data_IF_020922650484
#
_entry.id   IF_020922650484
#
_cell.length_a   1.000
_cell.length_b   1.000
_cell.length_c   1.000
_cell.angle_alpha   90.00
_cell.angle_beta   90.00
_cell.angle_gamma   90.00
#
_symmetry.space_group_name_H-M   'P 1'
#
loop_
_entity.id
_entity.type
_entity.pdbx_description
1 polymer ?
#
# COMPACT_ATOMS: atom_id res chain seq x y z
N UNK A 1 5.53 18.53 -22.11
CA UNK A 1 4.62 18.09 -23.34
C UNK A 1 2.89 17.87 -23.28
N UNK A 2 1.99 18.21 -22.28
CA UNK A 2 0.86 18.36 -22.66
C UNK A 2 0.86 20.03 -23.57
N UNK A 3 1.54 20.54 -23.36
CA UNK A 3 1.17 22.61 -23.55
C UNK A 3 1.47 22.46 -25.35
N UNK A 4 2.48 21.69 -25.88
CA UNK A 4 3.06 21.55 -27.35
C UNK A 4 1.71 20.79 -28.47
N UNK A 5 1.16 20.58 -28.24
CA UNK A 5 -0.40 19.97 -28.83
C UNK A 5 -1.98 20.77 -28.29
N UNK A 6 -1.61 21.47 -28.27
CA UNK A 6 -3.03 23.15 -28.41
C UNK A 6 -4.24 22.41 -27.95
N UNK A 7 -3.98 21.25 -26.99
CA UNK A 7 -5.78 20.40 -26.98
C UNK A 7 -6.64 20.07 -27.76
N UNK A 8 -5.54 19.86 -29.04
CA UNK A 8 -6.48 18.77 -29.98
C UNK A 8 -6.55 17.49 -29.71
N UNK A 9 -7.53 16.68 -29.35
CA UNK A 9 -7.72 15.25 -28.81
C UNK A 9 -7.08 14.36 -29.50
N UNK A 10 -6.70 13.54 -28.97
CA UNK A 10 -5.22 12.32 -29.36
C UNK A 10 -6.18 11.51 -30.52
N UNK A 11 -5.84 12.06 -31.37
CA UNK A 11 -6.29 11.10 -32.62
C UNK A 11 -5.06 10.18 -33.13
N UNK A 12 -5.27 9.22 -32.58
CA UNK A 12 -4.00 8.65 -32.61
C UNK A 12 -3.90 7.36 -34.01
N UNK A 13 -5.12 7.82 -34.73
CA UNK A 13 -5.15 7.93 -36.73
C UNK A 13 -3.72 8.40 -37.06
N UNK A 14 -3.42 9.36 -36.53
CA UNK A 14 -2.69 10.16 -37.26
C UNK A 14 -1.23 9.71 -37.03
N UNK A 15 -0.48 8.87 -37.94
CA UNK A 15 0.48 8.25 -38.26
C UNK A 15 2.11 9.43 -37.70
N UNK A 16 1.57 10.62 -37.88
CA UNK A 16 2.50 11.64 -38.12
C UNK A 16 2.70 12.19 -35.92
N UNK A 17 1.78 12.46 -35.73
CA UNK A 17 1.53 12.59 -34.55
C UNK A 17 1.99 11.41 -33.80
N UNK A 18 1.59 10.11 -34.01
CA UNK A 18 2.51 8.90 -33.54
C UNK A 18 3.64 9.07 -33.80
N UNK A 19 4.42 9.01 -34.30
CA UNK A 19 5.48 9.20 -35.26
C UNK A 19 6.43 9.81 -34.23
N UNK A 20 5.76 11.73 -34.15
CA UNK A 20 6.56 12.73 -33.49
C UNK A 20 6.14 12.50 -31.82
N UNK A 21 5.75 11.93 -31.52
CA UNK A 21 5.00 11.43 -30.23
C UNK A 21 6.49 10.24 -29.86
N UNK A 22 6.49 9.61 -30.37
CA UNK A 22 7.68 8.02 -30.12
C UNK A 22 8.98 8.83 -30.51
N UNK A 23 9.09 9.32 -31.41
CA UNK A 23 10.18 10.48 -31.18
C UNK A 23 10.52 11.48 -30.11
N UNK A 24 10.23 12.04 -29.80
CA UNK A 24 9.98 12.80 -28.50
C UNK A 24 10.19 11.99 -27.63
N UNK A 25 9.57 10.91 -27.01
CA UNK A 25 9.43 10.01 -26.04
C UNK A 25 10.81 8.97 -26.15
N UNK A 26 11.41 8.53 -27.27
CA UNK A 26 12.74 8.38 -27.72
C UNK A 26 14.04 9.12 -27.36
N UNK A 27 13.35 10.48 -27.59
CA UNK A 27 14.67 11.70 -27.36
C UNK A 27 14.47 12.15 -26.08
N UNK A 28 13.28 12.09 -25.08
CA UNK A 28 13.56 12.47 -23.67
C UNK A 28 14.42 11.61 -23.72
N UNK A 29 15.58 13.07 -23.58
CA UNK A 29 16.98 12.58 -22.16
C UNK A 29 15.95 11.97 -20.69
N UNK A 30 16.03 10.81 -20.23
CA UNK A 30 15.48 10.23 -18.94
C UNK A 30 17.00 11.01 -18.08
N UNK A 31 16.57 11.86 -17.05
CA UNK A 31 17.50 11.95 -16.32
C UNK A 31 17.52 11.51 -15.19
N UNK A 32 18.84 11.15 -15.24
CA UNK A 32 18.99 10.12 -14.45
C UNK A 32 20.11 10.79 -12.95
N UNK A 33 19.37 10.27 -12.01
CA UNK A 33 20.51 10.78 -10.50
C UNK A 33 21.37 9.71 -10.50
N UNK A 34 22.59 9.78 -9.76
CA UNK A 34 23.27 8.93 -9.60
C UNK A 34 23.81 8.75 -7.92
N UNK A 35 22.71 7.91 -7.44
CA UNK A 35 22.92 6.95 -6.15
C UNK A 35 23.86 6.34 -5.52
N UNK A 36 24.32 6.07 -4.69
CA UNK A 36 25.71 5.43 -4.19
C UNK A 36 25.19 3.81 -4.13
N UNK A 37 25.86 2.71 -4.57
CA UNK A 37 25.50 1.69 -4.33
C UNK A 37 25.09 1.29 -3.25
N UNK A 38 23.66 0.70 -3.50
CA UNK A 38 23.45 -0.49 -1.97
C UNK A 38 23.51 -1.91 -1.93
N UNK A 39 24.28 -1.98 -0.63
CA UNK A 39 25.45 -3.07 -0.70
C UNK A 39 24.36 -4.07 0.38
N UNK A 40 24.29 -5.51 0.48
CA UNK A 40 23.43 -6.29 0.91
C UNK A 40 23.88 -5.72 2.74
N UNK A 41 25.29 -5.11 2.89
CA UNK A 41 24.91 -4.70 4.44
C UNK A 41 24.89 -3.68 4.50
N UNK A 42 24.20 -2.91 3.46
CA UNK A 42 23.64 -1.19 4.02
C UNK A 42 22.00 -1.73 4.28
N UNK A 43 21.58 -2.63 3.55
CA UNK A 43 19.98 -3.20 3.87
C UNK A 43 20.54 -3.91 5.19
N UNK A 44 21.35 -4.86 5.67
CA UNK A 44 21.53 -5.03 7.03
C UNK A 44 21.75 -4.17 8.01
N UNK A 45 22.26 -3.23 7.74
CA UNK A 45 22.65 -1.87 8.80
C UNK A 45 21.21 -1.21 8.58
N UNK A 46 20.15 -0.98 8.09
CA UNK A 46 19.33 -0.15 7.77
C UNK A 46 18.25 -0.90 7.93
N UNK A 47 18.17 -2.10 8.40
CA UNK A 47 16.91 -3.16 9.32
C UNK A 47 17.51 -1.69 10.68
N UNK A 48 16.02 -2.23 11.31
CA UNK A 48 15.97 -0.81 12.94
C UNK A 48 16.73 -2.18 13.44
N UNK A 49 17.54 -1.53 14.11
CA UNK A 49 17.92 -2.47 15.88
C UNK A 49 16.09 -2.53 16.64
N UNK A 50 15.09 -2.48 16.25
CA UNK A 50 13.87 -3.09 16.55
C UNK A 50 14.15 -4.13 17.63
N UNK A 51 14.75 -3.49 19.32
CA UNK A 51 14.53 -4.49 19.86
C UNK A 51 13.63 -5.39 20.13
N UNK A 52 12.18 -5.42 18.96
CA UNK A 52 11.46 -6.23 19.13
C UNK A 52 10.97 -7.55 18.15
N UNK A 53 12.57 -7.84 17.68
CA UNK A 53 12.53 -9.05 16.95
C UNK A 53 11.78 -9.00 15.51
N UNK A 54 11.70 -9.61 14.42
CA UNK A 54 11.15 -10.10 13.18
C UNK A 54 9.79 -9.86 12.63
N UNK A 55 9.16 -8.62 11.88
CA UNK A 55 8.02 -8.43 11.83
C UNK A 55 7.23 -10.02 11.54
N UNK A 56 5.47 -10.21 11.79
CA UNK A 56 4.87 -11.19 11.48
C UNK A 56 4.52 -10.70 9.95
N UNK A 57 4.36 -11.28 9.17
CA UNK A 57 4.03 -11.29 7.92
C UNK A 57 2.17 -11.85 7.70
N UNK A 58 1.43 -11.65 7.50
CA UNK A 58 0.09 -11.87 7.51
C UNK A 58 -0.94 -11.67 6.17
N UNK A 59 -1.33 -12.78 5.35
CA UNK A 59 -1.98 -12.62 4.59
C UNK A 59 -3.84 -12.75 4.85
N UNK A 60 -4.83 -11.91 5.18
CA UNK A 60 -6.00 -11.87 5.04
C UNK A 60 -6.72 -12.27 3.78
N UNK A 61 -7.31 -13.48 3.81
CA UNK A 61 -8.08 -13.49 2.69
C UNK A 61 -9.74 -13.71 2.92
N UNK A 62 -10.49 -13.16 1.63
CA UNK A 62 -11.65 -13.22 1.77
C UNK A 62 -12.44 -14.43 2.50
N UNK A 63 -13.38 -13.71 3.65
CA UNK A 63 -13.89 -14.95 4.31
C UNK A 63 -15.06 -15.73 3.76
N UNK A 64 -14.53 -16.79 3.17
CA UNK A 64 -15.42 -17.42 2.15
C UNK A 64 -14.59 -18.40 1.95
N UNK A 65 -15.49 -20.11 1.40
CA UNK A 65 -14.63 -21.25 1.78
C UNK A 65 -13.07 -21.25 0.65
N UNK A 66 -12.80 -22.22 0.44
CA UNK A 66 -11.52 -21.81 -0.33
C UNK A 66 -11.45 -22.51 -1.71
N UNK A 67 -12.70 -22.77 -2.18
CA UNK A 67 -13.46 -23.35 -3.30
C UNK A 67 -13.87 -22.35 -4.14
N UNK A 68 -14.49 -21.87 -3.37
CA UNK A 68 -15.80 -20.48 -3.33
C UNK A 68 -14.59 -18.94 -3.57
N UNK A 69 -13.08 -19.14 -3.57
CA UNK A 69 -12.66 -17.80 -3.34
C UNK A 69 -12.86 -16.98 -4.77
N UNK A 70 -12.89 -15.80 -4.54
CA UNK A 70 -13.26 -14.23 -4.86
C UNK A 70 -12.89 -13.26 -4.52
N UNK A 71 -11.93 -12.36 -5.29
CA UNK A 71 -11.72 -10.81 -4.78
C UNK A 71 -12.96 -9.88 -5.09
N UNK A 72 -13.91 -10.07 -5.55
CA UNK A 72 -14.47 -8.72 -6.06
C UNK A 72 -14.91 -8.25 -4.78
N UNK A 73 -14.68 -6.92 -4.83
CA UNK A 73 -14.65 -5.64 -4.00
C UNK A 73 -16.24 -5.35 -3.12
N UNK A 74 -17.22 -5.80 -4.36
CA UNK A 74 -18.51 -5.77 -4.11
C UNK A 74 -19.22 -6.73 -2.84
N UNK A 75 -18.77 -7.87 -2.80
CA UNK A 75 -18.93 -8.83 -1.52
C UNK A 75 -18.09 -8.22 -0.66
N UNK A 76 -19.71 -8.39 0.57
CA UNK A 76 -19.53 -8.62 2.09
C UNK A 76 -17.96 -9.68 2.72
N UNK A 77 -18.05 -10.60 2.25
CA UNK A 77 -16.88 -11.28 2.91
C UNK A 77 -15.02 -10.90 2.03
N UNK A 78 -15.39 -9.58 1.07
CA UNK A 78 -14.06 -9.20 0.70
C UNK A 78 -13.84 -7.76 1.07
N UNK A 79 -15.12 -7.03 1.80
CA UNK A 79 -14.66 -5.94 2.34
C UNK A 79 -14.77 -6.50 3.76
N UNK A 80 -15.16 -6.53 4.76
CA UNK A 80 -14.75 -8.11 5.65
C UNK A 80 -13.27 -8.01 5.91
N UNK A 81 -12.56 -8.27 4.85
CA UNK A 81 -11.28 -8.72 4.97
C UNK A 81 -10.02 -8.19 4.80
N UNK A 82 -10.82 -6.75 3.68
CA UNK A 82 -10.24 -5.47 3.53
C UNK A 82 -10.32 -4.43 4.95
N UNK A 83 -11.14 -4.36 5.43
CA UNK A 83 -11.38 -3.87 7.04
C UNK A 83 -10.34 -4.88 8.19
N UNK A 84 -10.57 -6.08 7.66
CA UNK A 84 -9.37 -6.69 8.72
C UNK A 84 -7.62 -6.01 8.40
N UNK A 85 -7.89 -5.81 7.03
CA UNK A 85 -5.90 -5.62 6.93
C UNK A 85 -5.80 -4.43 6.99
N UNK A 86 -6.82 -3.43 7.10
CA UNK A 86 -6.51 -1.83 7.55
C UNK A 86 -6.77 -2.23 9.21
N UNK A 87 -7.20 -2.83 9.95
CA UNK A 87 -6.78 -3.15 11.50
C UNK A 87 -5.31 -3.95 11.58
N UNK A 88 -5.21 -4.51 11.22
CA UNK A 88 -3.99 -5.70 11.30
C UNK A 88 -2.89 -4.83 11.08
N UNK A 89 -2.87 -3.95 10.16
CA UNK A 89 -1.93 -2.57 9.46
C UNK A 89 -1.54 -1.43 10.61
N UNK A 90 -2.61 -1.44 11.59
CA UNK A 90 -2.35 -0.64 12.62
C UNK A 90 -1.30 -1.09 13.79
N UNK A 91 -1.59 -2.32 14.20
CA UNK A 91 -0.28 -3.19 14.70
C UNK A 91 0.71 -2.86 14.38
N UNK A 92 1.53 -2.92 15.70
CA UNK A 92 3.01 -2.59 15.03
C UNK A 92 3.84 -4.25 14.82
N UNK A 93 4.90 -4.29 14.22
CA UNK A 93 5.52 -5.62 12.96
C UNK A 93 4.99 -6.54 12.47
N UNK A 94 3.47 -5.83 12.32
CA UNK A 94 2.52 -6.89 11.41
C UNK A 94 2.80 -6.14 9.77
N UNK A 95 2.75 -7.07 8.99
CA UNK A 95 3.26 -6.85 7.46
C UNK A 95 2.17 -7.35 6.62
N UNK A 96 1.09 -6.97 7.03
CA UNK A 96 -0.33 -7.25 6.06
C UNK A 96 0.10 -7.22 4.63
N UNK A 97 0.17 -8.07 3.90
CA UNK A 97 -0.35 -8.58 2.60
C UNK A 97 -1.26 -7.66 1.85
N UNK A 98 -0.88 -7.00 0.80
CA UNK A 98 -1.95 -5.88 0.21
C UNK A 98 -2.97 -6.81 -0.61
N UNK A 99 -4.18 -6.13 -0.85
CA UNK A 99 -5.31 -7.15 -1.61
C UNK A 99 -4.78 -7.52 -3.14
N UNK A 100 -3.93 -6.82 -3.99
CA UNK A 100 -3.68 -7.28 -4.61
C UNK A 100 -2.65 -8.54 -5.20
N UNK A 101 -1.28 -8.51 -4.03
CA UNK A 101 -0.91 -10.09 -3.76
C UNK A 101 -1.76 -10.94 -3.21
N UNK A 102 -2.88 -10.84 -2.89
CA UNK A 102 -3.96 -11.72 -2.35
C UNK A 102 -4.27 -12.39 -3.64
N UNK A 103 -4.90 -11.37 -4.35
CA UNK A 103 -6.01 -11.40 -5.48
C UNK A 103 -4.84 -11.96 -6.66
N UNK A 104 -4.25 -12.02 -6.77
CA UNK A 104 -2.92 -12.73 -7.41
C UNK A 104 -2.94 -14.05 -7.17
N UNK A 105 -1.74 -14.41 -6.06
CA UNK A 105 -1.91 -15.73 -5.43
C UNK A 105 -2.71 -16.43 -5.18
N UNK A 106 -4.40 -15.66 -5.31
CA UNK A 106 -5.62 -17.16 -5.29
C UNK A 106 -6.21 -17.41 -6.36
N UNK A 107 -5.62 -16.28 -7.90
CA UNK A 107 -6.09 -16.44 -9.34
C UNK A 107 -4.94 -17.76 -9.72
N UNK A 108 -3.98 -17.23 -8.86
CA UNK A 108 -2.76 -18.42 -9.41
C UNK A 108 -2.76 -20.16 -8.96
N UNK A 109 -3.37 -19.62 -7.45
CA UNK A 109 -3.79 -21.62 -6.99
C UNK A 109 -4.57 -22.18 -7.71
N UNK A 110 -5.78 -21.00 -8.18
CA UNK A 110 -6.70 -21.87 -8.66
C UNK A 110 -6.61 -22.12 -9.74
N UNK A 111 -5.70 -21.60 -10.75
CA UNK A 111 -5.51 -21.94 -12.27
C UNK A 111 -4.51 -23.31 -12.09
N UNK A 112 -3.90 -23.17 -10.99
CA UNK A 112 -3.05 -24.72 -10.54
C UNK A 112 -3.83 -25.66 -10.30
N UNK A 113 -5.33 -25.43 -10.28
CA UNK A 113 -6.28 -26.42 -9.34
C UNK A 113 -5.76 -27.57 -8.44
N UNK A 114 -4.99 -26.54 -7.24
CA UNK A 114 -4.69 -27.48 -5.93
C UNK A 114 -5.41 -27.94 -5.48
N UNK A 115 -5.22 -29.05 -5.05
CA UNK A 115 -6.41 -29.82 -3.88
C UNK A 115 -6.60 -28.73 -2.43
N UNK A 116 -7.75 -29.19 -1.85
CA UNK A 116 -8.32 -28.77 -1.68
C UNK A 116 -7.36 -28.60 0.42
N UNK A 117 -6.75 -29.73 0.31
CA UNK A 117 -6.00 -29.38 1.82
C UNK A 117 -4.59 -28.63 1.62
N UNK A 118 -4.08 -28.99 0.34
CA UNK A 118 -3.00 -27.80 -0.02
C UNK A 118 -3.13 -26.63 -0.42
N UNK A 119 -4.21 -26.16 -0.47
CA UNK A 119 -4.40 -24.52 -1.09
C UNK A 119 -4.05 -23.21 -0.41
N UNK A 120 -4.27 -23.76 1.07
CA UNK A 120 -3.35 -22.79 2.30
C UNK A 120 -2.15 -23.00 2.46
N UNK A 121 -1.39 -24.47 2.48
CA UNK A 121 0.15 -23.99 1.89
C UNK A 121 0.83 -23.38 1.05
N UNK A 122 0.33 -23.40 -0.49
CA UNK A 122 0.24 -23.13 -1.50
C UNK A 122 0.31 -21.62 -1.76
N UNK A 123 -1.01 -21.15 -0.79
CA UNK A 123 -1.10 -19.73 -1.13
C UNK A 123 0.03 -18.91 -0.14
N UNK A 124 0.10 -19.60 1.28
CA UNK A 124 1.13 -18.89 2.16
C UNK A 124 2.79 -19.00 1.43
N UNK A 125 2.80 -20.23 1.02
CA UNK A 125 4.05 -20.00 0.29
C UNK A 125 4.19 -18.73 -1.14
N UNK A 126 3.11 -18.63 -1.78
CA UNK A 126 3.35 -17.86 -2.35
C UNK A 126 3.50 -16.00 -2.24
N UNK A 127 2.37 -15.92 -1.13
CA UNK A 127 2.78 -14.69 -0.63
C UNK A 127 3.65 -14.14 0.36
N UNK A 128 4.68 -15.46 0.88
CA UNK A 128 5.54 -15.34 2.01
C UNK A 128 5.36 -14.64 3.00
N UNK A 129 4.05 -15.74 3.50
CA UNK A 129 3.46 -15.27 4.68
C UNK A 129 3.35 -16.12 6.13
N UNK A 130 3.71 -15.69 7.24
CA UNK A 130 3.92 -16.71 8.78
C UNK A 130 2.63 -16.85 8.97
N UNK A 131 1.18 -16.53 9.02
CA UNK A 131 0.30 -16.54 8.53
C UNK A 131 -0.96 -16.33 7.57
N UNK A 132 -1.64 -17.68 7.47
CA UNK A 132 -3.37 -16.85 6.87
C UNK A 132 -4.74 -16.98 7.53
N UNK A 133 -4.80 -15.47 8.02
CA UNK A 133 -6.52 -15.11 8.46
C UNK A 133 -7.45 -15.40 7.51
N UNK A 134 -8.43 -16.57 7.25
CA UNK A 134 -9.51 -16.45 6.31
C UNK A 134 -10.58 -17.29 7.17
N UNK A 135 -12.20 -16.75 6.47
CA UNK A 135 -12.79 -17.52 7.52
C UNK A 135 -14.49 -18.05 6.37
N UNK A 136 -15.78 -17.92 6.81
CA UNK A 136 -16.63 -18.00 6.48
C UNK A 136 -17.74 -17.15 7.52
N UNK A 137 -18.20 -16.19 5.94
CA UNK A 137 -19.61 -15.14 6.53
C UNK A 137 -20.48 -15.70 6.03
N UNK A 138 -21.36 -15.60 6.80
CA UNK A 138 -22.80 -16.01 6.32
C UNK A 138 -24.17 -14.54 6.62
N UNK A 139 -24.06 -14.47 5.29
CA UNK A 139 -25.90 -13.88 6.55
C UNK A 139 -26.91 -14.34 6.34
N UNK A 140 -28.15 -14.30 7.42
CA UNK A 140 -29.09 -15.12 7.10
C UNK A 140 -30.04 -14.27 7.70
N UNK A 141 -31.61 -14.20 7.07
CA UNK A 141 -32.63 -13.85 7.83
C UNK A 141 -33.14 -14.11 8.56
N UNK A 142 -32.84 -14.88 8.54
CA UNK A 142 -33.30 -16.04 10.12
C UNK A 142 -32.40 -15.36 11.65
N UNK A 143 -31.35 -15.98 11.53
CA UNK A 143 -29.86 -16.33 11.97
C UNK A 143 -28.93 -15.20 12.33
N UNK A 144 -29.34 -13.87 10.97
CA UNK A 144 -28.43 -12.63 11.76
C UNK A 144 -27.14 -13.24 10.87
N UNK A 145 -26.12 -11.92 10.81
CA UNK A 145 -25.11 -12.51 10.27
C UNK A 145 -24.08 -13.10 10.65
N UNK A 146 -23.26 -14.53 10.24
CA UNK A 146 -22.30 -15.20 11.20
C UNK A 146 -21.25 -14.61 10.54
N UNK A 147 -20.26 -15.11 11.53
CA UNK A 147 -18.79 -14.57 11.54
C UNK A 147 -18.24 -15.74 11.75
N UNK A 148 -17.12 -17.07 10.73
CA UNK A 148 -16.55 -17.75 11.39
C UNK A 148 -14.79 -17.58 11.13
N UNK A 149 -13.70 -17.52 12.00
CA UNK A 149 -13.10 -16.78 11.50
C UNK A 149 -11.93 -17.61 11.98
N UNK A 150 -10.94 -18.37 10.93
CA UNK A 150 -10.04 -19.13 11.08
C UNK A 150 -8.60 -18.58 10.89
N UNK A 151 -7.44 -19.56 11.41
CA UNK A 151 -5.61 -18.91 11.41
C UNK A 151 -5.27 -20.57 11.22
N UNK A 152 -4.07 -20.04 9.53
CA UNK A 152 -3.12 -20.73 9.18
C UNK A 152 -2.11 -20.75 9.79
N UNK A 153 -1.48 -21.29 10.29
CA UNK A 153 0.46 -21.42 10.59
C UNK A 153 1.23 -22.20 9.62
N UNK A 154 1.87 -21.45 8.80
CA UNK A 154 2.73 -22.08 8.34
C UNK A 154 3.66 -22.89 8.50
N UNK A 155 4.43 -22.57 9.87
CA UNK A 155 5.10 -22.77 10.43
C UNK A 155 5.13 -24.44 10.86
N UNK A 156 3.63 -25.24 11.01
CA UNK A 156 3.15 -26.20 11.57
C UNK A 156 2.03 -27.05 10.34
N UNK A 157 1.59 -26.19 9.91
CA UNK A 157 0.57 -26.43 8.36
C UNK A 157 -0.79 -26.23 9.36
N UNK A 158 -0.92 -25.96 10.47
CA UNK A 158 -2.51 -26.15 11.37
C UNK A 158 -2.83 -24.86 11.03
N UNK A 159 -4.32 -25.44 10.82
CA UNK A 159 -5.48 -24.69 10.76
C UNK A 159 -6.25 -24.84 12.14
N UNK A 160 -6.43 -23.74 12.47
CA UNK A 160 -7.76 -23.57 13.82
C UNK A 160 -8.31 -22.56 13.90
N UNK A 161 -9.62 -22.88 14.38
CA UNK A 161 -10.88 -21.83 14.20
C UNK A 161 -10.52 -20.96 15.70
N UNK A 162 -10.46 -20.02 14.91
CA UNK A 162 -10.01 -18.72 16.36
C UNK A 162 -11.05 -18.04 16.50
N UNK A 163 -12.27 -17.84 15.94
CA UNK A 163 -13.20 -16.59 16.15
C UNK A 163 -14.48 -17.12 15.50
N UNK A 164 -15.74 -16.98 16.43
CA UNK A 164 -16.95 -17.12 16.52
C UNK A 164 -17.45 -15.67 16.44
N UNK A 165 -18.24 -15.35 15.73
CA UNK A 165 -19.35 -14.13 16.47
C UNK A 165 -20.76 -14.16 15.61
N UNK A 166 -21.88 -13.80 16.36
CA UNK A 166 -23.02 -14.01 15.47
C UNK A 166 -23.33 -13.05 16.15
N UNK A 167 -24.07 -12.08 14.91
CA UNK A 167 -24.58 -10.66 14.75
C UNK A 167 -26.24 -11.10 15.66
N UNK A 168 -25.79 -10.39 16.91
CA UNK A 168 -28.08 -10.02 17.60
C UNK A 168 -28.66 -9.88 16.69
N UNK A 169 -29.61 -10.13 16.66
CA UNK A 169 -30.74 -9.92 15.79
C UNK A 169 -31.36 -8.72 16.65
N UNK A 170 -31.15 -8.03 17.75
CA UNK A 170 -31.65 -7.10 17.92
C UNK A 170 -30.31 -5.92 18.07
N UNK A 171 -29.46 -5.90 17.89
CA UNK A 171 -28.48 -4.60 17.06
C UNK A 171 -29.05 -3.85 15.68
N UNK A 172 -29.50 -2.42 15.56
CA UNK A 172 -29.48 -2.02 14.53
C UNK A 172 -29.28 -2.28 13.14
N UNK A 173 -29.60 -2.13 12.10
CA UNK A 173 -28.99 -2.84 10.42
C UNK A 173 -27.93 -1.89 9.86
N UNK A 174 -27.84 -0.93 10.40
CA UNK A 174 -26.82 -0.03 10.37
C UNK A 174 -25.43 -0.09 10.58
N UNK A 175 -25.66 -1.27 12.11
CA UNK A 175 -24.48 -1.51 13.12
C UNK A 175 -24.00 -2.51 13.12
N UNK A 176 -24.66 -3.68 12.40
CA UNK A 176 -24.53 -4.67 12.37
C UNK A 176 -22.97 -5.12 11.82
N UNK A 177 -22.30 -4.97 10.57
CA UNK A 177 -21.36 -5.34 10.18
C UNK A 177 -20.21 -4.84 10.64
N UNK A 178 -20.09 -3.49 11.11
CA UNK A 178 -19.09 -2.91 11.89
C UNK A 178 -18.83 -3.63 13.53
N UNK A 179 -19.83 -3.76 14.02
CA UNK A 179 -19.81 -4.44 15.28
C UNK A 179 -19.23 -5.83 15.02
N UNK A 180 -19.96 -6.50 14.04
CA UNK A 180 -19.41 -7.76 14.06
C UNK A 180 -18.20 -7.92 13.94
N UNK A 181 -17.24 -7.19 12.62
CA UNK A 181 -15.81 -7.10 12.26
C UNK A 181 -14.77 -6.89 13.30
N UNK A 182 -15.45 -5.58 14.37
CA UNK A 182 -14.55 -5.55 15.43
C UNK A 182 -14.95 -6.68 16.85
N UNK A 183 -16.09 -7.49 16.51
CA UNK A 183 -16.28 -8.62 17.69
C UNK A 183 -15.04 -9.65 17.44
N UNK A 184 -15.11 -9.41 15.98
CA UNK A 184 -14.49 -10.58 15.31
C UNK A 184 -12.71 -10.17 15.39
N UNK A 185 -12.56 -9.36 15.54
CA UNK A 185 -10.98 -9.16 15.25
C UNK A 185 -10.35 -8.89 16.89
N UNK A 186 -11.22 -8.66 17.23
CA UNK A 186 -11.19 -8.16 18.64
C UNK A 186 -10.94 -10.27 19.47
N UNK A 187 -11.95 -10.49 19.10
CA UNK A 187 -11.76 -12.33 19.50
C UNK A 187 -10.65 -13.15 18.82
N UNK A 188 -10.04 -12.23 17.70
CA UNK A 188 -9.38 -13.10 16.36
C UNK A 188 -7.77 -12.65 17.41
N UNK A 189 -7.78 -11.15 17.66
CA UNK A 189 -6.33 -10.75 18.20
C UNK A 189 -5.94 -11.39 19.75
N UNK A 190 -7.30 -11.43 20.62
CA UNK A 190 -7.25 -12.12 22.38
C UNK A 190 -6.62 -13.91 21.66
N UNK A 191 -7.38 -14.51 20.37
CA UNK A 191 -6.80 -16.20 20.68
C UNK A 191 -5.69 -16.57 19.59
N UNK A 192 -5.34 -15.46 19.04
CA UNK A 192 -4.10 -15.57 18.10
C UNK A 192 -3.06 -14.99 18.98
N UNK A 193 -3.47 -13.76 19.73
CA UNK A 193 -2.03 -13.57 20.32
C UNK A 193 -1.34 -14.24 21.44
N UNK A 194 -2.26 -15.40 21.57
CA UNK A 194 -1.39 -16.31 22.56
C UNK A 194 -1.31 -17.73 21.88
N UNK A 195 -1.53 -17.71 20.59
CA UNK A 195 -1.15 -18.72 19.55
C UNK A 195 0.02 -18.22 19.00
N UNK A 196 -0.05 -17.03 18.79
CA UNK A 196 1.55 -16.06 17.90
C UNK A 196 2.49 -16.41 19.16
N UNK A 197 2.34 -15.99 20.71
CA UNK A 197 3.20 -16.29 21.62
C UNK A 197 4.05 -17.31 21.30
N UNK A 198 3.17 -18.54 21.58
CA UNK A 198 3.81 -19.98 21.74
C UNK A 198 4.47 -20.67 20.37
N UNK A 199 3.69 -19.82 19.40
CA UNK A 199 4.46 -20.84 17.68
C UNK A 199 5.83 -19.79 17.31
N UNK A 200 5.77 -18.26 17.46
CA UNK A 200 6.92 -17.47 16.92
C UNK A 200 7.65 -17.04 17.87
N UNK A 201 7.56 -17.35 19.28
CA UNK A 201 8.66 -17.23 20.19
C UNK A 201 8.43 -15.24 20.29
N UNK A 202 7.54 -14.70 19.51
CA UNK A 202 7.21 -13.38 19.76
C UNK A 202 7.35 -12.77 21.44
N UNK A 203 8.32 -11.91 20.93
CA UNK A 203 8.75 -10.83 22.01
C UNK A 203 7.29 -10.39 22.97
N UNK A 204 7.34 -10.03 24.02
CA UNK A 204 6.63 -9.69 25.14
C UNK A 204 6.11 -8.56 24.64
N UNK A 205 6.54 -7.42 23.63
CA UNK A 205 6.11 -6.42 22.42
C UNK A 205 4.93 -6.66 21.98
N UNK A 206 5.06 -7.95 21.22
CA UNK A 206 3.50 -8.47 20.81
C UNK A 206 2.16 -8.58 22.07
N UNK A 207 2.04 -8.87 22.78
CA UNK A 207 1.13 -8.86 23.74
C UNK A 207 1.06 -7.76 24.70
N UNK A 208 2.09 -6.86 24.53
CA UNK A 208 1.87 -5.42 25.49
C UNK A 208 0.77 -4.83 23.82
N UNK A 209 1.18 -4.23 22.79
CA UNK A 209 0.27 -4.29 21.58
C UNK A 209 -0.72 -4.66 21.47
N UNK A 210 -0.92 -6.11 21.84
CA UNK A 210 -2.73 -7.15 21.82
C UNK A 210 -3.11 -6.67 22.72
N UNK A 211 -2.78 -6.83 23.70
CA UNK A 211 -3.36 -6.17 25.47
C UNK A 211 -3.42 -4.94 25.66
N UNK A 212 -3.19 -4.11 24.49
CA UNK A 212 -3.16 -2.69 24.56
C UNK A 212 -4.87 -2.52 23.63
N UNK A 213 -5.23 -3.35 22.82
CA UNK A 213 -6.33 -3.85 22.05
C UNK A 213 -7.20 -4.75 23.13
N UNK A 214 -6.89 -5.70 23.80
CA UNK A 214 -8.06 -6.28 24.66
C UNK A 214 -8.65 -5.49 26.08
N UNK A 215 -9.71 -5.31 25.65
CA UNK A 215 -10.17 -4.66 26.93
C UNK A 215 -10.32 -3.18 27.15
N UNK A 216 -9.84 -2.41 25.59
CA UNK A 216 -10.56 -0.93 25.30
C UNK A 216 -11.77 -2.16 24.67
N UNK A 217 -12.95 -1.91 24.98
CA UNK A 217 -14.33 -1.51 24.14
C UNK A 217 -13.86 -0.89 22.88
N UNK A 218 -13.63 -1.71 21.37
CA UNK A 218 -13.28 -1.04 20.57
C UNK A 218 -13.58 0.24 20.43
N UNK A 219 -13.13 1.28 20.91
CA UNK A 219 -13.18 2.44 21.90
C UNK A 219 -14.03 3.05 20.47
N UNK A 220 -15.82 3.25 21.59
CA UNK A 220 -16.66 4.27 21.14
C UNK A 220 -15.85 5.38 20.78
N UNK A 221 -14.44 5.90 21.38
CA UNK A 221 -14.07 6.97 21.43
C UNK A 221 -13.10 7.33 20.51
N UNK A 222 -12.47 6.17 19.46
CA UNK A 222 -11.77 6.17 18.40
C UNK A 222 -12.26 7.14 17.59
N UNK A 223 -13.52 7.29 17.12
CA UNK A 223 -13.31 7.75 16.01
C UNK A 223 -12.98 7.00 14.41
N UNK A 224 -12.39 6.31 14.93
CA UNK A 224 -11.52 5.28 13.42
C UNK A 224 -12.36 4.83 13.08
N UNK A 225 -13.66 4.51 13.38
CA UNK A 225 -14.62 3.60 12.45
C UNK A 225 -14.71 4.05 11.04
N UNK A 226 -13.96 3.75 9.93
CA UNK A 226 -13.72 4.25 8.86
C UNK A 226 -14.58 4.85 8.38
N UNK A 227 -16.31 4.59 8.68
CA UNK A 227 -17.62 5.61 8.20
C UNK A 227 -18.58 5.00 9.95
N UNK A 228 -18.87 6.24 9.98
CA UNK A 228 -20.43 6.06 11.10
C UNK A 228 -21.46 5.08 10.39
N UNK A 229 -21.92 5.63 9.33
CA UNK A 229 -22.83 4.90 8.37
C UNK A 229 -22.41 3.48 7.76
N UNK A 230 -22.99 2.45 7.83
CA UNK A 230 -22.50 1.46 7.25
C UNK A 230 -22.67 1.22 5.81
N UNK A 231 -23.20 2.10 5.22
CA UNK A 231 -23.36 2.10 3.45
C UNK A 231 -22.16 3.10 2.87
N UNK A 232 -21.93 4.13 3.71
CA UNK A 232 -20.35 5.24 3.59
C UNK A 232 -19.57 4.01 3.40
N UNK A 233 -19.62 3.35 4.53
CA UNK A 233 -18.14 2.21 5.16
C UNK A 233 -18.39 0.74 3.93
N UNK A 234 -19.40 0.57 3.29
CA UNK A 234 -19.26 -0.39 2.58
C UNK A 234 -18.73 -0.26 1.34
N UNK A 235 -19.05 1.26 1.04
CA UNK A 235 -18.50 1.87 -0.39
C UNK A 235 -16.94 1.99 -0.51
N UNK A 236 -17.00 2.33 0.91
CA UNK A 236 -15.26 3.10 1.14
C UNK A 236 -14.76 1.53 1.10
N UNK A 237 -14.57 0.60 1.64
CA UNK A 237 -14.19 -0.34 2.20
C UNK A 237 -13.96 -0.90 0.22
N UNK A 238 -15.31 -1.41 -0.45
CA UNK A 238 -15.13 -1.57 -2.20
C UNK A 238 -13.47 -0.71 -2.85
N UNK A 239 -14.18 0.45 -2.29
CA UNK A 239 -13.51 1.70 -3.23
C UNK A 239 -11.64 1.45 -2.80
N UNK A 240 -11.61 1.11 -1.59
CA UNK A 240 -10.26 0.77 -1.02
C UNK A 240 -9.80 -0.38 -1.50
N UNK A 241 -10.54 -1.80 -1.78
CA UNK A 241 -10.27 -2.69 -2.41
C UNK A 241 -9.72 -2.49 -3.61
N UNK A 242 -10.47 -1.93 -3.96
CA UNK A 242 -10.03 -1.69 -5.99
C UNK A 242 -9.16 -0.93 -5.70
N UNK A 243 -9.09 -0.03 -5.29
CA UNK A 243 -7.34 0.89 -5.66
C UNK A 243 -6.30 -0.05 -4.85
N UNK A 244 -6.32 -0.87 -4.21
CA UNK A 244 -5.31 -1.55 -3.56
C UNK A 244 -4.97 -2.62 -4.81
N UNK A 245 -6.03 -3.40 -4.74
CA UNK A 245 -5.76 -4.16 -6.11
C UNK A 245 -5.54 -3.82 -7.91
N UNK A 246 -5.20 -2.32 -7.99
CA UNK A 246 -4.51 -1.71 -9.02
C UNK A 246 -3.20 -1.20 -8.92
N UNK A 247 -3.09 -1.04 -7.32
CA UNK A 247 -1.18 -1.11 -6.93
C UNK A 247 -0.31 -1.96 -7.14
N UNK A 248 -0.96 -3.45 -7.08
CA UNK A 248 -0.13 -4.43 -7.19
C UNK A 248 -0.14 -5.05 -8.41
N UNK A 249 -0.55 -4.23 -9.45
CA UNK A 249 -0.64 -4.64 -11.20
C UNK A 249 1.09 -4.38 -11.78
N UNK A 250 1.70 -4.66 -12.10
CA UNK A 250 2.94 -4.94 -12.72
C UNK A 250 2.92 -3.52 -13.63
N UNK A 251 4.17 -2.77 -13.50
CA UNK A 251 4.21 -1.27 -14.52
C UNK A 251 3.91 -2.17 -15.77
N UNK A 252 4.06 -2.75 -16.25
CA UNK A 252 3.62 -3.50 -17.72
C UNK A 252 2.00 -3.41 -18.27
N UNK A 253 1.39 -3.58 -17.44
CA UNK A 253 -0.15 -3.64 -16.92
C UNK A 253 -0.71 -2.32 -16.83
N UNK A 254 0.36 -1.08 -16.46
CA UNK A 254 -0.18 0.02 -15.43
C UNK A 254 -1.24 0.37 -16.25
N UNK A 255 -0.73 0.91 -17.92
CA UNK A 255 -1.59 1.46 -18.59
C UNK A 255 -2.85 0.51 -19.58
N UNK A 256 -3.50 -0.55 -18.81
CA UNK A 256 -4.38 -1.47 -18.94
C UNK A 256 -5.58 -0.57 -18.56
N UNK A 257 -6.60 -0.87 -19.97
CA UNK A 257 -7.93 -0.55 -19.58
C UNK A 257 -8.61 -1.03 -18.70
N UNK A 258 -8.36 -2.24 -17.59
CA UNK A 258 -8.58 -2.70 -16.79
C UNK A 258 -8.72 -1.86 -15.41
N UNK A 259 -7.10 -1.61 -15.26
CA UNK A 259 -6.40 -1.10 -14.23
C UNK A 259 -7.51 0.68 -14.16
N UNK A 260 -7.40 0.91 -15.27
CA UNK A 260 -8.24 2.33 -15.38
C UNK A 260 -9.85 2.21 -15.06
N UNK A 261 -10.55 0.91 -15.36
CA UNK A 261 -12.28 1.11 -14.85
C UNK A 261 -11.43 0.79 -13.63
N UNK A 262 -10.99 -0.26 -13.05
CA UNK A 262 -11.07 -0.42 -11.52
C UNK A 262 -10.81 0.87 -10.67
N UNK A 263 -10.25 1.61 -11.08
CA UNK A 263 -9.87 3.02 -10.19
C UNK A 263 -11.01 4.03 -10.92
N UNK A 264 -11.82 3.98 -11.81
CA UNK A 264 -13.06 4.64 -11.72
C UNK A 264 -13.89 4.31 -11.30
N UNK A 265 -14.26 2.79 -11.07
CA UNK A 265 -14.90 2.65 -9.56
C UNK A 265 -14.87 2.47 -8.76
N UNK A 266 -13.28 2.78 -8.19
CA UNK A 266 -12.96 3.28 -6.84
C UNK A 266 -13.13 4.92 -6.31
N UNK A 267 -13.18 5.41 -7.51
CA UNK A 267 -13.32 6.87 -7.77
C UNK A 267 -15.14 6.88 -7.36
N UNK A 268 -15.82 6.22 -8.06
CA UNK A 268 -17.12 6.28 -7.68
C UNK A 268 -17.67 5.44 -6.56
N UNK A 269 -17.18 4.64 -5.47
CA UNK A 269 -17.46 4.21 -4.45
C UNK A 269 -17.08 4.95 -3.73
N UNK A 270 -16.08 6.00 -3.13
CA UNK A 270 -15.54 7.01 -2.75
C UNK A 270 -16.82 8.30 -2.60
N UNK A 271 -16.93 8.66 -3.97
CA UNK A 271 -17.96 9.68 -4.10
C UNK A 271 -19.21 9.26 -3.36
N UNK A 272 -19.55 7.96 -3.68
CA UNK A 272 -20.57 7.52 -3.03
C UNK A 272 -20.59 7.42 -1.31
N UNK A 273 -19.74 6.96 -0.86
CA UNK A 273 -19.19 6.92 0.45
C UNK A 273 -19.37 8.30 1.04
N UNK A 274 -18.98 9.64 -0.13
CA UNK A 274 -19.16 10.84 0.67
C UNK A 274 -20.73 10.99 -0.02
N UNK A 275 -21.74 10.65 -0.05
CA UNK A 275 -23.16 11.25 -0.26
C UNK A 275 -23.76 10.81 1.04
N UNK A 276 -22.67 9.52 1.73
CA UNK A 276 -23.64 9.65 3.45
C UNK A 276 -22.62 9.85 4.24
N UNK A 277 -21.54 10.70 4.39
CA UNK A 277 -20.71 10.95 4.79
C UNK A 277 -19.73 12.30 4.42
N UNK A 278 -20.25 13.17 4.15
CA UNK A 278 -19.44 14.42 3.30
C UNK A 278 -18.12 15.17 3.99
N UNK A 279 -18.16 14.78 5.07
CA UNK A 279 -16.92 15.32 5.99
C UNK A 279 -16.27 14.19 6.60
N UNK A 280 -16.53 13.11 6.30
CA UNK A 280 -15.08 12.08 6.36
C UNK A 280 -14.12 11.92 5.53
N UNK A 281 -12.93 12.75 6.54
CA UNK A 281 -11.76 13.05 5.72
C UNK A 281 -10.50 12.27 5.13
N UNK A 282 -11.10 11.02 5.57
CA UNK A 282 -10.31 9.71 5.27
C UNK A 282 -10.82 9.23 4.32
N UNK A 283 -12.25 9.19 3.67
CA UNK A 283 -12.84 8.83 2.54
C UNK A 283 -12.38 9.75 1.58
N UNK A 284 -12.04 11.30 1.49
CA UNK A 284 -11.80 12.66 1.07
C UNK A 284 -10.31 11.63 0.69
N UNK A 285 -9.83 11.40 1.70
CA UNK A 285 -7.95 11.16 1.40
C UNK A 285 -8.02 10.34 0.28
N UNK A 286 -9.16 8.96 0.28
CA UNK A 286 -8.78 7.71 -0.44
C UNK A 286 -9.82 8.61 -2.02
N UNK A 287 -10.31 9.85 -1.77
CA UNK A 287 -10.97 10.07 -2.97
C UNK A 287 -9.73 10.69 -4.06
N UNK A 288 -8.87 11.29 -3.36
CA UNK A 288 -7.65 12.21 -3.46
C UNK A 288 -7.04 11.13 -4.28
N UNK A 289 -6.58 10.25 -3.77
CA UNK A 289 -5.32 8.93 -4.12
C UNK A 289 -5.68 8.59 -4.99
N UNK A 290 -7.49 7.79 -5.23
CA UNK A 290 -7.65 7.19 -6.20
C UNK A 290 -7.68 8.24 -7.77
N UNK A 291 -8.27 9.55 -7.40
CA UNK A 291 -8.48 10.65 -8.84
C UNK A 291 -7.01 10.72 -8.79
N UNK A 292 -5.96 11.20 -8.03
CA UNK A 292 -4.80 11.47 -8.68
C UNK A 292 -3.81 10.09 -9.43
N UNK A 293 -4.53 9.08 -8.86
CA UNK A 293 -4.08 7.51 -9.77
C UNK A 293 -4.93 7.18 -11.09
N UNK A 294 -6.05 7.92 -11.08
CA UNK A 294 -7.19 7.31 -12.42
C UNK A 294 -6.28 8.70 -13.33
N UNK A 295 -5.97 9.68 -12.64
CA UNK A 295 -5.54 10.74 -13.81
C UNK A 295 -4.46 10.58 -15.43
N UNK A 296 -3.65 9.04 -14.20
CA UNK A 296 -2.59 9.18 -15.55
C UNK A 296 -3.15 8.16 -16.46
N UNK A 297 -4.41 7.69 -16.32
CA UNK A 297 -4.78 6.86 -17.42
C UNK A 297 -5.90 7.52 -18.34
N UNK A 298 -7.04 8.27 -17.73
CA UNK A 298 -7.88 9.16 -18.09
C UNK A 298 -7.92 10.71 -17.75
N UNK A 299 -8.15 11.46 -18.67
CA UNK A 299 -8.65 12.56 -18.47
C UNK A 299 -7.95 13.69 -17.61
N UNK A 300 -6.51 13.84 -17.77
CA UNK A 300 -6.02 14.09 -16.48
C UNK A 300 -6.32 15.50 -16.19
N UNK A 301 -6.73 16.50 -16.86
CA UNK A 301 -7.08 17.34 -15.97
C UNK A 301 -8.13 17.59 -15.04
N UNK A 302 -9.28 16.86 -15.40
CA UNK A 302 -10.32 16.60 -14.54
C UNK A 302 -10.31 15.82 -13.63
N UNK A 303 -9.19 14.76 -13.94
CA UNK A 303 -9.01 13.68 -12.72
C UNK A 303 -8.25 14.63 -11.46
N UNK A 304 -7.19 15.21 -11.88
CA UNK A 304 -6.04 16.23 -11.51
C UNK A 304 -6.92 16.84 -10.21
N UNK A 305 -7.80 17.69 -10.95
CA UNK A 305 -8.95 18.63 -10.26
C UNK A 305 -9.67 18.23 -9.37
N UNK A 306 -10.31 16.74 -9.45
CA UNK A 306 -10.79 16.13 -8.69
C UNK A 306 -10.38 15.51 -7.52
N UNK A 307 -9.02 15.70 -7.67
CA UNK A 307 -7.90 14.81 -6.55
C UNK A 307 -7.98 16.35 -5.51
N UNK A 308 -7.52 17.41 -6.40
CA UNK A 308 -6.95 18.43 -5.20
C UNK A 308 -8.25 18.89 -4.86
N UNK A 309 -9.30 18.90 -5.29
CA UNK A 309 -10.58 19.47 -4.60
C UNK A 309 -10.90 18.62 -3.31
N UNK A 310 -10.92 17.77 -3.62
CA UNK A 310 -11.20 16.13 -2.29
C UNK A 310 -9.60 16.52 -1.31
N UNK A 311 -8.64 16.49 -1.52
CA UNK A 311 -7.29 16.98 -0.78
C UNK A 311 -7.72 18.22 0.09
N UNK A 312 -7.82 19.16 -0.55
CA UNK A 312 -8.38 20.50 -0.32
C UNK A 312 -9.49 20.26 0.65
N UNK A 313 -10.94 19.77 0.69
CA UNK A 313 -11.82 19.36 1.48
C UNK A 313 -11.40 18.78 2.59
N UNK A 314 -10.57 17.63 2.46
CA UNK A 314 -9.77 16.35 3.78
C UNK A 314 -8.69 17.27 4.59
N UNK A 315 -7.91 18.60 3.74
CA UNK A 315 -6.83 19.27 4.33
C UNK A 315 -8.16 20.06 5.94
N UNK A 316 -8.74 21.14 4.93
CA UNK A 316 -9.99 21.65 5.60
C UNK A 316 -10.74 21.21 7.46
N UNK A 317 -10.40 20.02 6.59
CA UNK A 317 -11.06 19.36 7.83
C UNK A 317 -10.09 18.32 8.71
N UNK A 318 -8.96 18.47 8.33
CA UNK A 318 -7.99 17.66 8.88
C UNK A 318 -8.34 17.27 10.58
N UNK A 319 -8.70 18.39 11.32
CA UNK A 319 -8.62 18.46 12.78
C UNK A 319 -10.07 17.28 12.87
N UNK A 320 -10.68 16.33 12.49
CA UNK A 320 -11.69 15.50 12.39
C UNK A 320 -11.41 14.74 11.98
N UNK A 321 -9.76 14.00 11.57
CA UNK A 321 -9.17 13.09 11.93
C UNK A 321 -9.13 12.67 13.01
N UNK A 322 -9.15 11.14 13.36
CA UNK A 322 -9.27 10.19 14.52
C UNK A 322 -8.21 9.37 14.77
N UNK A 323 -6.98 10.02 13.91
CA UNK A 323 -5.78 9.97 14.20
C UNK A 323 -4.27 10.65 13.84
N UNK A 324 -3.71 10.75 14.82
CA UNK A 324 -2.40 11.99 13.76
C UNK A 324 -1.49 11.86 12.75
N UNK A 325 -1.72 10.65 12.60
CA UNK A 325 -0.27 9.84 11.11
C UNK A 325 -1.96 10.15 9.61
N UNK A 326 -3.47 9.83 10.55
CA UNK A 326 -3.76 10.27 8.95
C UNK A 326 -3.63 12.06 8.80
N UNK A 327 -3.92 12.82 10.28
CA UNK A 327 -4.00 14.00 9.78
C UNK A 327 -2.52 15.06 8.88
N UNK A 328 -1.40 14.17 9.48
CA UNK A 328 0.05 14.12 9.34
C UNK A 328 -0.03 14.00 7.47
N UNK A 329 -0.64 13.04 7.28
CA UNK A 329 -0.89 12.52 5.85
C UNK A 329 -1.23 13.52 5.24
N UNK A 330 -2.85 13.79 5.10
CA UNK A 330 -3.53 15.13 4.69
C UNK A 330 -2.59 16.14 4.53
N UNK A 331 -1.83 16.71 5.48
CA UNK A 331 -1.08 17.86 5.50
C UNK A 331 0.15 17.79 4.44
N UNK A 332 0.89 16.68 4.95
CA UNK A 332 1.91 16.35 3.43
C UNK A 332 1.32 16.23 2.14
N UNK A 333 0.62 15.41 2.18
CA UNK A 333 0.03 15.59 0.52
C UNK A 333 -0.67 16.37 -0.05
N UNK A 334 -1.16 17.79 0.84
CA UNK A 334 -1.88 18.94 0.46
C UNK A 334 -0.97 19.96 0.37
N UNK A 335 0.02 19.96 0.76
CA UNK A 335 1.78 20.86 1.02
C UNK A 335 2.42 19.94 -0.76
N UNK A 336 2.15 18.96 -0.66
CA UNK A 336 3.01 18.47 -2.03
C UNK A 336 1.92 18.51 -3.26
N UNK A 337 0.93 18.57 -3.27
CA UNK A 337 0.38 18.33 -4.49
C UNK A 337 -0.43 19.00 -4.95
N UNK A 338 -1.18 20.44 -3.57
CA UNK A 338 -2.02 21.58 -4.28
C UNK A 338 -0.89 22.69 -3.85
N UNK A 339 -0.31 22.71 -2.68
CA UNK A 339 0.25 24.07 -2.26
C UNK A 339 1.69 24.24 -3.35
N UNK A 340 2.14 23.06 -3.49
CA UNK A 340 3.96 22.59 -4.30
C UNK A 340 4.59 23.52 -3.11
N UNK A 341 4.75 23.49 -2.00
CA UNK A 341 5.21 23.57 -0.94
C UNK A 341 6.15 22.55 -0.46
N UNK A 342 7.41 21.87 -1.23
CA UNK A 342 7.79 20.72 -1.22
C UNK A 342 8.78 20.94 -0.01
N UNK A 343 9.11 21.80 0.56
CA UNK A 343 10.09 21.87 1.64
C UNK A 343 9.08 21.42 3.06
N UNK A 344 7.89 21.89 2.97
CA UNK A 344 6.88 21.96 4.62
C UNK A 344 6.32 20.51 3.58
N UNK A 345 6.02 19.95 2.46
CA UNK A 345 5.73 18.39 2.44
C UNK A 345 6.72 17.34 2.87
N UNK A 346 8.16 17.77 2.60
CA UNK A 346 9.05 16.53 3.20
C UNK A 346 9.61 16.82 4.87
N UNK A 347 8.95 18.13 5.13
CA UNK A 347 8.88 18.01 6.87
C UNK A 347 7.84 17.32 7.55
N UNK A 348 6.70 17.05 6.83
CA UNK A 348 5.38 16.28 7.04
C UNK A 348 5.97 14.98 7.51
N UNK A 349 6.22 14.75 5.68
CA UNK A 349 6.29 13.31 5.30
C UNK A 349 7.07 12.68 6.33
N UNK A 350 8.55 13.56 6.98
CA UNK A 350 9.83 13.45 7.73
C UNK A 350 8.99 12.70 9.14
N UNK A 351 8.37 13.87 9.40
CA UNK A 351 7.14 13.26 10.91
C UNK A 351 6.81 12.28 10.54
N UNK A 352 5.61 12.17 9.90
CA UNK A 352 4.87 10.73 9.53
C UNK A 352 5.80 9.06 9.71
N UNK A 353 6.97 9.41 8.92
CA UNK A 353 7.87 8.72 9.05
C UNK A 353 8.65 8.00 10.30
N UNK A 354 8.56 9.26 11.18
CA UNK A 354 9.26 9.39 12.23
C UNK A 354 8.55 8.81 13.71
N UNK A 355 7.42 8.63 13.34
CA UNK A 355 6.32 8.14 14.39
C UNK A 355 6.37 7.09 14.63
N UNK A 356 6.62 6.80 16.90
CA UNK A 356 7.46 5.37 16.84
C UNK A 356 6.24 4.21 16.55
N UNK A 357 4.81 4.72 16.93
CA UNK A 357 3.87 3.78 16.70
C UNK A 357 3.42 3.42 15.43
N UNK A 358 3.83 3.92 14.37
CA UNK A 358 3.73 3.50 13.02
C UNK A 358 5.03 3.45 12.34
N UNK A 359 6.36 3.27 12.87
CA UNK A 359 7.29 2.73 12.03
C UNK A 359 7.22 1.83 11.06
N UNK A 360 6.85 1.07 11.15
CA UNK A 360 6.69 -0.42 10.44
C UNK A 360 5.51 -0.07 9.74
N UNK A 361 4.71 0.60 9.63
CA UNK A 361 3.01 0.30 9.15
C UNK A 361 3.22 1.29 7.94
N UNK A 362 1.85 0.69 7.30
CA UNK A 362 2.05 1.71 5.66
C UNK A 362 1.78 3.07 6.01
N UNK A 363 1.93 3.78 6.43
CA UNK A 363 2.17 5.34 6.73
C UNK A 363 3.32 5.44 6.77
N UNK A 364 4.06 4.59 7.21
CA UNK A 364 5.90 5.12 7.34
C UNK A 364 6.16 4.44 6.08
N UNK A 365 5.88 3.33 5.25
CA UNK A 365 5.87 2.95 4.12
C UNK A 365 5.50 4.34 3.00
N UNK A 366 4.77 4.44 3.01
CA UNK A 366 4.40 5.85 2.11
C UNK A 366 5.70 6.96 2.16
N UNK A 367 5.22 7.37 3.32
CA UNK A 367 6.12 8.84 3.96
C UNK A 367 7.29 8.22 3.28
N UNK A 368 7.88 7.22 3.23
CA UNK A 368 9.25 6.90 3.24
C UNK A 368 9.24 6.81 1.24
N UNK A 369 8.64 6.33 1.10
CA UNK A 369 8.04 6.22 -0.76
C UNK A 369 8.26 7.49 -1.41
N UNK A 370 7.55 8.08 -0.84
CA UNK A 370 7.76 10.01 -1.52
C UNK A 370 8.79 10.54 -0.92
N UNK A 371 8.91 10.42 0.10
CA UNK A 371 10.75 11.11 0.61
C UNK A 371 11.39 10.66 -0.57
N UNK A 372 11.92 9.66 -0.88
CA UNK A 372 12.80 8.78 -1.82
C UNK A 372 12.62 9.70 -3.20
N UNK A 373 11.59 9.55 -3.36
CA UNK A 373 10.60 10.33 -4.66
C UNK A 373 11.55 12.18 -4.84
N UNK A 374 11.20 12.42 -3.45
CA UNK A 374 11.02 14.34 -3.31
C UNK A 374 12.56 14.11 -3.05
N UNK A 375 13.30 13.50 -2.81
CA UNK A 375 15.09 13.96 -2.57
C UNK A 375 15.67 13.67 -3.41
N UNK A 376 15.11 12.56 -4.58
CA UNK A 376 15.43 12.39 -6.05
C UNK A 376 14.92 13.43 -6.88
N UNK A 377 14.46 14.42 -6.42
CA UNK A 377 13.95 15.34 -7.63
C UNK A 377 12.56 15.21 -8.00
N UNK A 378 12.40 13.89 -8.15
CA UNK A 378 10.67 13.16 -8.65
C UNK A 378 9.55 14.62 -8.32
N UNK A 379 8.12 14.34 -8.56
CA UNK A 379 7.26 14.99 -7.92
C UNK A 379 7.08 16.50 -8.31
N UNK A 380 8.01 16.53 -9.53
CA UNK A 380 7.60 18.25 -9.81
C UNK A 380 8.89 19.05 -8.78
N UNK A 381 9.83 18.43 -8.13
CA UNK A 381 10.52 19.48 -7.14
C UNK A 381 11.73 19.80 -8.45
N UNK A 382 12.30 18.71 -9.41
CA UNK A 382 13.18 19.41 -10.36
C UNK A 382 13.00 20.68 -10.93
N UNK A 383 11.73 20.58 -11.39
CA UNK A 383 11.57 21.42 -12.17
C UNK A 383 10.81 22.45 -11.68
N UNK A 384 10.33 22.81 -9.89
CA UNK A 384 10.43 23.82 -9.70
C UNK A 384 11.73 24.34 -9.04
N UNK A 385 12.68 23.68 -8.40
CA UNK A 385 14.15 23.83 -8.01
C UNK A 385 14.54 24.51 -9.58
N UNK A 386 14.44 24.28 -10.81
CA UNK A 386 15.10 25.09 -12.10
C UNK A 386 14.25 26.36 -12.03
N UNK A 387 13.00 26.76 -11.05
CA UNK A 387 12.70 28.01 -11.22
C UNK A 387 12.98 28.75 -10.13
N UNK A 388 13.90 28.16 -9.33
CA UNK A 388 14.29 29.17 -7.97
C UNK A 388 15.71 30.05 -8.35
N UNK A 389 15.82 31.36 -7.96
CA UNK A 389 17.30 31.81 -8.30
C UNK A 389 18.27 31.11 -7.91
N UNK A 390 19.04 31.11 -8.49
CA UNK A 390 20.68 30.27 -8.35
C UNK A 390 21.16 30.31 -7.15
N UNK A 391 21.34 31.67 -6.65
CA UNK A 391 21.59 31.83 -4.52
C UNK A 391 20.65 31.22 -3.59
N UNK A 392 19.57 30.96 -4.33
CA UNK A 392 18.14 29.86 -3.67
C UNK A 392 18.22 28.71 -3.11
N UNK A 393 18.88 28.14 -4.58
CA UNK A 393 18.60 26.65 -4.44
C UNK A 393 19.49 25.94 -3.03
N UNK A 394 20.40 26.43 -3.07
CA UNK A 394 21.19 25.45 -1.52
C UNK A 394 20.14 25.71 -0.32
N UNK A 395 19.61 27.03 -0.09
CA UNK A 395 18.93 26.60 1.05
C UNK A 395 17.36 26.28 0.73
N UNK A 396 16.88 26.03 -0.37
CA UNK A 396 15.53 26.09 -0.60
C UNK A 396 15.10 24.42 -1.45
N UNK A 397 16.65 23.76 -2.01
CA UNK A 397 16.39 22.81 -2.59
C UNK A 397 16.32 21.65 -1.17
N UNK A 398 14.94 20.84 -2.18
CA UNK A 398 14.33 19.22 -1.34
C UNK A 398 15.16 18.38 -2.06
N UNK A 399 16.23 18.67 -2.62
CA UNK A 399 16.76 17.38 -3.76
C UNK A 399 18.37 17.48 -2.22
N UNK A 400 18.15 15.93 -2.25
CA UNK A 400 19.06 15.02 -1.08
C UNK A 400 19.39 13.84 -1.59
N UNK A 401 20.22 12.85 -2.28
CA UNK A 401 20.63 12.17 -2.29
C UNK A 401 21.02 10.93 -1.28
N UNK A 402 21.57 11.53 -0.84
CA UNK A 402 21.75 10.91 1.00
C UNK A 402 20.49 10.27 1.62
N UNK A 403 19.54 11.34 1.66
CA UNK A 403 18.23 11.24 2.67
C UNK A 403 17.40 10.10 1.28
N UNK A 404 17.22 10.57 0.25
CA UNK A 404 17.08 9.41 -0.59
C UNK A 404 17.41 8.19 -0.67
N UNK A 405 18.77 7.99 -0.63
CA UNK A 405 19.30 6.05 0.12
C UNK A 405 18.71 6.04 1.40
N UNK A 406 18.76 6.91 2.39
CA UNK A 406 18.52 6.42 3.70
C UNK A 406 16.94 6.23 3.45
N UNK A 407 16.08 6.32 2.99
CA UNK A 407 14.63 6.13 2.43
C UNK A 407 14.51 4.70 2.11
N UNK A 408 15.27 4.77 0.77
CA UNK A 408 14.81 3.54 0.48
C UNK A 408 15.96 2.30 0.91
N UNK A 409 16.36 2.28 1.51
CA UNK A 409 17.05 1.86 2.67
C UNK A 409 16.17 1.06 3.85
N UNK A 410 15.44 2.08 3.96
CA UNK A 410 14.53 1.59 4.95
C UNK A 410 13.30 1.04 4.54
N UNK A 411 12.98 1.43 3.13
CA UNK A 411 11.84 0.21 2.61
C UNK A 411 11.86 -0.89 1.82
N UNK A 412 13.52 -1.17 1.68
CA UNK A 412 14.32 -2.61 1.08
C UNK A 412 14.67 -3.31 2.50
N UNK A 413 14.91 -3.36 3.51
CA UNK A 413 14.86 -3.45 4.88
C UNK A 413 13.85 -3.87 5.90
N UNK A 414 12.75 -3.12 5.33
CA UNK A 414 11.63 -2.97 6.35
C UNK A 414 10.42 -3.43 5.77
N UNK A 415 10.10 -4.03 4.60
CA UNK A 415 8.91 -3.92 3.68
C UNK A 415 9.46 -4.54 2.09
N UNK A 416 10.58 -5.43 2.40
CA UNK A 416 10.81 -6.18 1.62
C UNK A 416 10.21 -6.67 0.12
N UNK A 417 8.87 -7.77 0.53
CA UNK A 417 8.02 -7.84 0.16
C UNK A 417 6.66 -7.11 -0.81
N UNK A 418 6.76 -6.04 -0.98
CA UNK A 418 6.44 -4.99 -1.24
C UNK A 418 6.08 -4.74 -2.70
N UNK A 419 5.05 -3.81 -3.19
CA UNK A 419 5.81 -2.99 -4.79
C UNK A 419 6.46 -1.92 -4.67
N UNK A 420 7.00 -1.20 -3.69
CA UNK A 420 7.52 -0.24 -3.35
C UNK A 420 9.07 -0.76 -3.57
N UNK A 421 9.75 -2.09 -2.57
CA UNK A 421 10.58 -2.67 -2.67
C UNK A 421 11.09 -3.48 -3.63
N UNK A 422 10.15 -3.86 -4.32
CA UNK A 422 10.20 -4.53 -5.60
C UNK A 422 10.72 -3.35 -6.78
N UNK A 423 10.27 -2.17 -6.91
CA UNK A 423 10.70 -1.63 -7.88
C UNK A 423 12.00 -0.97 -7.62
N UNK A 424 12.14 -0.68 -6.12
CA UNK A 424 13.67 -0.46 -5.68
C UNK A 424 14.81 -1.86 -6.28
N UNK A 425 14.48 -2.66 -6.17
CA UNK A 425 15.44 -4.28 -6.35
C UNK A 425 15.36 -3.98 -7.54
N UNK A 426 14.40 -4.11 -8.29
CA UNK A 426 14.07 -4.00 -10.09
C UNK A 426 15.56 -2.77 -10.78
N UNK A 427 15.53 -1.64 -10.05
CA UNK A 427 15.60 -0.02 -10.93
C UNK A 427 17.30 -0.59 -10.31
N UNK A 428 17.46 -0.39 -9.22
CA UNK A 428 19.09 -0.22 -8.68
C UNK A 428 19.41 -1.77 -8.33
N UNK A 429 19.06 -3.06 -8.21
CA UNK A 429 20.05 -4.28 -8.25
C UNK A 429 20.26 -4.70 -9.49
N UNK A 430 20.61 -4.11 -10.35
CA UNK A 430 21.06 -4.65 -11.73
C UNK A 430 22.59 -5.48 -11.79
N UNK A 431 23.21 -5.79 -10.89
CA UNK A 431 24.46 -6.67 -10.68
C UNK A 431 24.72 -7.79 -9.95
N UNK A 432 23.44 -8.28 -9.08
CA UNK A 432 23.79 -8.84 -8.11
C UNK A 432 22.77 -9.93 -8.38
N UNK A 433 22.16 -10.51 -9.00
CA UNK A 433 21.77 -12.10 -9.56
C UNK A 433 23.46 -12.83 -9.31
N UNK A 434 23.60 -13.42 -8.18
CA UNK A 434 24.47 -14.52 -7.72
C UNK A 434 23.95 -15.39 -8.59
N UNK A 435 25.13 -15.99 -9.55
CA UNK A 435 24.31 -16.81 -10.09
C UNK A 435 24.65 -18.01 -9.02
N UNK A 436 23.89 -19.18 -9.09
CA UNK A 436 23.81 -20.05 -8.22
C UNK A 436 25.05 -20.75 -7.96
N UNK A 437 25.65 -21.35 -7.14
CA UNK A 437 26.89 -21.91 -7.57
C UNK A 437 26.87 -23.36 -8.10
N UNK A 438 26.48 -24.25 -9.18
CA UNK A 438 26.06 -25.29 -9.56
C UNK A 438 26.41 -24.65 -11.48
N UNK A 439 27.64 -24.74 -11.90
CA UNK A 439 28.12 -25.14 -12.85
C UNK A 439 29.61 -24.47 -13.42
N UNK A 440 30.65 -25.20 -12.46
CA UNK A 440 31.72 -25.25 -13.20
C UNK A 440 32.28 -25.69 -14.11
N UNK A 441 32.21 -25.08 -15.79
CA UNK A 441 32.90 -24.91 -16.43
C UNK A 441 33.85 -24.10 -16.92
N UNK A 442 35.03 -24.90 -17.03
CA UNK A 442 36.25 -23.81 -17.43
C UNK A 442 36.29 -23.29 -18.58
N UNK A 443 36.14 -21.98 -18.86
CA UNK A 443 36.18 -20.59 -20.02
C UNK A 443 36.94 -19.64 -19.55
N UNK A 444 38.78 -19.93 -20.11
CA UNK A 444 39.34 -18.52 -20.33
C UNK A 444 39.05 -17.11 -19.42
N UNK A 445 40.37 -16.81 -18.98
CA UNK A 445 40.53 -15.80 -18.19
C UNK A 445 40.58 -14.34 -19.16
N UNK A 446 39.53 -13.66 -19.05
CA UNK A 446 39.76 -12.21 -19.60
C UNK A 446 39.83 -10.89 -18.46
N UNK A 447 40.72 -10.20 -18.18
CA UNK A 447 41.07 -9.70 -17.00
C UNK A 447 39.48 -8.98 -16.40
N UNK A 448 39.13 -8.76 -15.08
CA UNK A 448 38.05 -8.56 -15.40
C UNK A 448 38.22 -6.65 -15.42
N UNK A 449 37.07 -6.31 -16.17
CA UNK A 449 37.44 -4.29 -15.99
C UNK A 449 36.27 -4.21 -15.26
N UNK A 450 37.44 -3.80 -13.74
CA UNK A 450 36.97 -3.52 -12.51
C UNK A 450 36.62 -2.27 -12.41
N UNK A 451 35.62 -1.93 -12.96
CA UNK A 451 34.49 -0.72 -12.89
C UNK A 451 33.23 -1.29 -12.36
N UNK A 452 33.41 -2.14 -10.91
CA UNK A 452 32.30 -2.33 -10.23
C UNK A 452 31.57 -0.42 -9.79
N UNK A 453 30.45 -0.43 -10.52
CA UNK A 453 29.72 1.07 -10.26
C UNK A 453 29.21 1.38 -9.10
N UNK A 454 30.28 2.65 -8.32
CA UNK A 454 29.70 2.78 -7.05
C UNK A 454 28.91 3.55 -7.20
N UNK A 455 28.26 3.73 -8.17
CA UNK A 455 26.97 4.57 -8.35
C UNK A 455 25.96 3.64 -9.46
N UNK A 456 24.67 3.99 -8.96
CA UNK A 456 23.01 3.45 -9.62
C UNK A 456 23.02 4.86 -10.16
N UNK A 457 21.89 4.66 -11.32
CA UNK A 457 21.44 5.38 -12.33
C UNK A 457 19.87 5.19 -11.75
N UNK A 458 19.39 6.46 -11.30
CA UNK A 458 17.60 5.83 -10.75
C UNK A 458 17.09 6.69 -11.81
N UNK A 459 16.28 6.64 -12.44
CA UNK A 459 15.56 7.24 -13.13
C UNK A 459 14.44 7.92 -12.40
N UNK A 460 14.51 9.53 -12.98
CA UNK A 460 13.88 10.45 -12.40
C UNK A 460 12.27 10.67 -12.94
N UNK A 461 11.07 10.90 -12.02
CA UNK A 461 9.46 10.88 -12.73
C UNK A 461 9.19 10.18 -12.97
N UNK A 462 9.56 8.30 -12.41
CA UNK A 462 8.91 7.80 -12.43
C UNK A 462 7.78 7.16 -11.12
N UNK A 463 8.15 7.74 -10.56
CA UNK A 463 7.80 7.28 -8.68
C UNK A 463 5.93 7.71 -9.01
N UNK A 464 5.25 6.94 -9.23
CA UNK A 464 3.77 7.17 -8.67
C UNK A 464 3.37 7.25 -7.43
N UNK A 465 2.08 8.21 -7.21
CA UNK A 465 1.35 7.64 -6.08
C UNK A 465 1.04 6.56 -5.32
N UNK A 466 1.47 6.00 -4.71
CA UNK A 466 1.02 4.74 -4.27
C UNK A 466 -0.31 4.90 -3.33
N UNK A 467 -1.61 5.16 -3.63
CA UNK A 467 -2.83 4.79 -2.82
C UNK A 467 -2.52 4.28 -1.74
N UNK A 468 -3.66 4.51 -0.71
CA UNK A 468 -3.40 3.36 0.33
C UNK A 468 -4.71 3.17 1.40
#
# INVERSE_FOLDING_TARGET
MATATGGDVLDLWNQQLVAELTAAAKGATRTYQRLKAIEPDDIAQAHWQTSAGAPVRVAVLPHMKLDEMNTDPDRPEVQLATELRLLLNKAPQMQVRDAAAVAEAIRATQRAGAADERILADLAAKLRVDFIVWGEYAASSEHGERLDTRLYRVKDGAATLVAKADGQADMPDDRRPTALTVLTLGTLLDRTAGELEKSTGADKAWHTTFAAYKGRQAPAETGDGLSNDSRAKRQLLAGIERLEQTLGVSRQDASSVETANQLAEAVACFEQALVFEPDNVFTQLQLANAAFSLSKHRDLEANTKKAFDALTVAYENRDKAGNEAIKTEIMADYALLVQKDYRKAAEQFEALAALPEFRESRFALRARWTLAGMYMGDWGVNEYEATLPKDKIAELSVVNLDKAREHILAILANWDGTPMASFYKSHIGGTTTAQSPAETQEAQQTPPSQWQKQYVEVPVGQMQLVAF
#
